data_IF_356118441772
#
_entry.id   IF_356118441772
#
_cell.length_a   1.000
_cell.length_b   1.000
_cell.length_c   1.000
_cell.angle_alpha   90.00
_cell.angle_beta   90.00
_cell.angle_gamma   90.00
#
_symmetry.space_group_name_H-M   'P 1'
#
loop_
_entity.id
_entity.type
_entity.pdbx_description
1 polymer ?
#
# COMPACT_ATOMS: atom_id res chain seq x y z
N UNK A 1 21.86 0.86 -106.28
CA UNK A 1 21.48 1.91 -104.93
C UNK A 1 20.95 0.34 -103.80
N UNK A 2 21.99 -0.09 -103.38
CA UNK A 2 21.31 -1.63 -102.15
C UNK A 2 21.72 -1.08 -100.77
N UNK A 3 20.41 -1.44 -100.18
CA UNK A 3 20.79 -2.28 -98.89
C UNK A 3 21.24 -1.71 -97.64
N UNK A 4 20.69 -1.52 -96.70
CA UNK A 4 21.11 -2.37 -95.43
C UNK A 4 21.54 -1.95 -93.96
N UNK A 5 20.59 -1.90 -93.18
CA UNK A 5 21.06 -2.28 -91.23
C UNK A 5 22.09 -2.09 -90.71
N UNK A 6 21.45 -1.56 -89.55
CA UNK A 6 22.10 -2.03 -88.88
C UNK A 6 21.82 -1.33 -87.42
N UNK A 7 21.02 -1.88 -86.36
CA UNK A 7 20.92 -1.63 -84.79
C UNK A 7 22.28 -1.85 -83.90
N UNK A 8 22.31 -0.50 -82.73
CA UNK A 8 22.80 -0.78 -81.51
C UNK A 8 22.26 0.12 -80.38
N UNK A 9 21.85 -0.31 -79.63
CA UNK A 9 22.12 -1.38 -77.92
C UNK A 9 22.21 -0.66 -76.81
N UNK A 10 21.83 -0.94 -75.89
CA UNK A 10 22.09 -0.28 -74.41
C UNK A 10 22.86 0.25 -73.64
N UNK A 11 22.93 1.20 -72.68
CA UNK A 11 23.91 1.08 -71.32
C UNK A 11 23.08 1.69 -70.90
N UNK A 12 23.01 0.92 -69.51
CA UNK A 12 21.93 1.37 -68.28
C UNK A 12 23.36 1.74 -67.09
N UNK A 13 23.24 2.62 -66.43
CA UNK A 13 24.12 3.28 -65.51
C UNK A 13 23.62 2.99 -64.09
N UNK A 14 23.56 2.52 -63.34
CA UNK A 14 23.34 2.48 -61.98
C UNK A 14 24.19 3.43 -60.90
N UNK A 15 23.48 4.51 -60.32
CA UNK A 15 24.58 5.26 -59.06
C UNK A 15 23.69 4.85 -57.85
N UNK A 16 23.94 4.04 -56.71
CA UNK A 16 23.48 3.83 -55.30
C UNK A 16 24.23 5.03 -54.77
N UNK A 17 23.50 5.85 -54.38
CA UNK A 17 23.42 6.77 -53.68
C UNK A 17 23.65 6.25 -51.86
N UNK A 18 24.57 6.00 -51.06
CA UNK A 18 24.21 5.74 -49.46
C UNK A 18 24.38 6.65 -49.11
N UNK A 19 23.16 7.16 -48.38
CA UNK A 19 22.96 8.58 -47.45
C UNK A 19 23.49 7.65 -45.83
N UNK A 20 24.47 8.06 -45.39
CA UNK A 20 25.13 7.63 -43.74
C UNK A 20 24.49 8.95 -42.78
N UNK A 21 23.47 8.17 -42.49
CA UNK A 21 23.03 8.70 -41.32
C UNK A 21 23.59 8.09 -39.98
N UNK A 22 24.44 9.47 -39.58
CA UNK A 22 24.97 9.47 -38.05
C UNK A 22 23.91 9.83 -37.40
N UNK A 23 23.44 8.41 -36.53
CA UNK A 23 23.17 8.67 -35.40
C UNK A 23 24.06 9.29 -34.13
N UNK A 24 23.68 10.67 -33.33
CA UNK A 24 24.39 10.78 -32.51
C UNK A 24 23.48 10.06 -31.22
N UNK A 25 23.81 8.85 -30.56
CA UNK A 25 23.24 8.62 -29.43
C UNK A 25 23.53 9.83 -28.36
N UNK A 26 22.82 10.53 -28.32
CA UNK A 26 22.58 11.19 -26.64
C UNK A 26 22.27 10.56 -25.36
N UNK A 27 23.30 10.09 -25.10
CA UNK A 27 23.68 9.68 -23.84
C UNK A 27 22.35 10.45 -22.74
N UNK A 28 21.05 10.33 -22.33
CA UNK A 28 20.59 10.59 -21.44
C UNK A 28 21.16 9.78 -20.22
N UNK A 29 21.85 10.86 -19.75
CA UNK A 29 22.01 10.51 -18.08
C UNK A 29 21.50 10.03 -17.21
N UNK A 30 21.78 8.53 -17.12
CA UNK A 30 20.99 7.76 -16.59
C UNK A 30 20.51 8.57 -14.92
N UNK A 31 19.20 8.72 -14.27
CA UNK A 31 18.92 9.51 -13.06
C UNK A 31 20.02 8.60 -12.29
N UNK A 32 21.30 9.36 -11.49
CA UNK A 32 21.70 9.21 -10.53
C UNK A 32 21.04 8.98 -9.41
N UNK A 33 21.01 7.22 -8.93
CA UNK A 33 20.46 6.91 -7.57
C UNK A 33 19.87 6.75 -6.80
N UNK A 34 18.54 6.34 -7.04
CA UNK A 34 17.48 6.05 -6.16
C UNK A 34 17.87 4.75 -5.46
N UNK A 35 19.13 3.76 -5.97
CA UNK A 35 19.60 2.49 -5.54
C UNK A 35 20.24 2.70 -4.33
N UNK A 36 20.94 3.64 -4.01
CA UNK A 36 21.33 3.50 -2.31
C UNK A 36 20.22 3.61 -1.05
N UNK A 37 19.34 3.99 -0.88
CA UNK A 37 18.71 4.79 -0.30
C UNK A 37 17.83 3.29 0.82
N UNK A 38 18.22 3.03 1.93
CA UNK A 38 17.64 2.12 2.80
C UNK A 38 16.68 2.48 2.87
N UNK A 39 15.00 1.78 2.13
CA UNK A 39 13.47 2.01 2.34
C UNK A 39 13.37 1.15 3.47
N UNK A 40 12.85 1.22 4.66
CA UNK A 40 12.67 0.14 5.58
C UNK A 40 10.77 0.26 5.22
N UNK A 41 10.04 -0.88 4.97
CA UNK A 41 8.83 -1.39 5.33
C UNK A 41 8.77 -2.44 6.34
N UNK A 42 7.50 -2.06 7.66
CA UNK A 42 7.15 -2.94 8.02
C UNK A 42 5.40 -3.50 8.25
N UNK A 43 5.63 -5.06 7.80
CA UNK A 43 4.57 -5.28 7.44
C UNK A 43 3.84 -5.47 8.81
N UNK A 44 2.42 -5.07 9.23
CA UNK A 44 1.23 -5.32 10.22
C UNK A 44 0.71 -5.86 10.39
N UNK A 45 -0.06 -7.05 10.75
CA UNK A 45 -0.05 -7.68 10.57
C UNK A 45 -1.79 -7.66 11.13
N UNK A 46 -2.93 -8.30 10.97
CA UNK A 46 -4.53 -8.11 11.71
C UNK A 46 -4.64 -9.42 12.41
N UNK A 47 -5.70 -9.23 12.95
CA UNK A 47 -6.26 -10.25 14.13
C UNK A 47 -5.70 -11.69 13.70
N UNK A 48 -4.78 -12.38 14.72
CA UNK A 48 -4.56 -13.78 14.89
C UNK A 48 -5.69 -14.94 15.69
N UNK A 49 -6.51 -15.19 14.85
CA UNK A 49 -7.46 -16.10 14.99
C UNK A 49 -7.34 -17.44 15.75
N UNK A 50 -6.76 -18.37 14.77
CA UNK A 50 -5.98 -19.54 15.01
C UNK A 50 -4.45 -20.17 14.57
N UNK A 51 -3.92 -19.33 13.87
CA UNK A 51 -2.24 -18.89 13.78
C UNK A 51 -1.85 -17.85 13.92
N UNK A 52 0.13 -18.42 14.12
CA UNK A 52 0.59 -17.70 14.60
C UNK A 52 1.83 -17.93 13.95
N UNK A 53 2.79 -17.09 14.02
CA UNK A 53 4.19 -16.21 13.86
C UNK A 53 4.35 -16.62 12.51
N UNK A 54 4.95 -17.93 11.63
CA UNK A 54 5.39 -18.12 10.33
C UNK A 54 4.45 -18.52 9.55
N UNK A 55 2.96 -19.22 10.21
CA UNK A 55 2.14 -19.81 9.54
C UNK A 55 0.81 -18.57 9.43
N UNK A 56 1.38 -17.54 10.19
CA UNK A 56 0.23 -16.26 10.05
C UNK A 56 1.19 -15.34 8.99
N UNK A 57 2.37 -15.55 9.17
CA UNK A 57 3.39 -14.63 8.47
C UNK A 57 2.77 -14.83 7.11
N UNK A 58 2.86 -16.44 6.51
CA UNK A 58 2.35 -16.71 5.15
C UNK A 58 1.83 -16.22 4.37
N UNK A 59 0.32 -15.46 5.55
CA UNK A 59 -0.75 -15.01 4.47
C UNK A 59 0.10 -13.34 3.85
N UNK A 60 1.17 -13.12 4.22
CA UNK A 60 1.54 -11.83 3.82
C UNK A 60 2.81 -11.92 2.83
N UNK A 61 3.28 -13.02 2.07
CA UNK A 61 4.54 -13.57 1.34
C UNK A 61 3.84 -12.99 0.12
N UNK A 62 2.68 -12.89 -0.46
CA UNK A 62 3.04 -12.14 -1.93
C UNK A 62 3.20 -10.54 -1.66
N UNK A 63 2.64 -9.94 -0.79
CA UNK A 63 2.66 -8.62 -0.17
C UNK A 63 4.44 -8.56 -0.08
N UNK A 64 4.80 -9.30 0.44
CA UNK A 64 6.30 -9.18 0.99
C UNK A 64 7.37 -9.68 0.12
N UNK A 65 7.03 -10.13 -1.21
CA UNK A 65 7.62 -10.89 -2.04
C UNK A 65 8.00 -9.22 -2.96
N UNK A 66 6.40 -8.85 -3.03
CA UNK A 66 6.56 -7.97 -4.05
C UNK A 66 7.06 -6.39 -3.58
N UNK A 67 6.84 -6.40 -2.33
CA UNK A 67 7.95 -5.53 -1.64
C UNK A 67 9.66 -5.63 -1.70
N UNK A 68 10.03 -6.64 -1.69
CA UNK A 68 11.21 -7.23 -1.58
C UNK A 68 11.65 -6.37 -3.42
N UNK A 69 10.83 -7.32 -4.19
CA UNK A 69 11.37 -6.89 -5.63
C UNK A 69 11.17 -5.29 -6.02
N UNK A 70 10.23 -4.53 -5.17
CA UNK A 70 9.95 -3.00 -5.25
C UNK A 70 11.28 -2.45 -5.16
N UNK A 71 12.16 -2.98 -4.13
CA UNK A 71 13.26 -2.92 -3.18
C UNK A 71 13.37 -2.00 -1.93
N UNK A 72 12.28 -2.78 -1.15
CA UNK A 72 12.46 -2.41 0.11
C UNK A 72 12.84 -3.45 1.18
N UNK A 73 13.72 -3.11 2.27
CA UNK A 73 13.59 -3.77 3.27
C UNK A 73 12.59 -4.19 4.05
N UNK A 74 12.18 -5.24 4.29
CA UNK A 74 10.81 -5.59 4.86
C UNK A 74 10.77 -6.35 6.40
N UNK A 75 10.26 -5.94 7.40
CA UNK A 75 10.35 -6.63 8.38
C UNK A 75 8.61 -6.76 8.82
N UNK A 76 8.40 -8.35 9.27
CA UNK A 76 7.04 -8.51 9.73
C UNK A 76 6.91 -8.31 11.30
N UNK A 77 5.99 -7.65 11.79
CA UNK A 77 5.96 -7.55 13.04
C UNK A 77 4.88 -8.53 13.90
N UNK A 78 5.36 -9.33 14.75
CA UNK A 78 5.15 -10.35 15.58
C UNK A 78 4.16 -9.62 15.96
N UNK A 79 2.73 -9.00 16.39
CA UNK A 79 1.42 -8.23 16.80
C UNK A 79 0.56 -9.00 16.60
N UNK A 80 0.39 -9.68 17.73
CA UNK A 80 -1.25 -10.20 17.48
C UNK A 80 -2.70 -10.28 16.84
N UNK A 81 -2.70 -8.70 17.02
CA UNK A 81 -3.89 -8.25 16.88
C UNK A 81 -4.88 -8.32 17.60
N UNK A 82 -5.01 -8.22 18.47
CA UNK A 82 -5.82 -8.47 19.52
C UNK A 82 -6.11 -7.69 20.47
N UNK A 83 -5.29 -6.73 21.09
CA UNK A 83 -5.30 -5.46 21.56
C UNK A 83 -4.79 -4.31 21.20
N UNK A 84 -5.14 -3.22 21.13
CA UNK A 84 -4.69 -2.21 19.98
C UNK A 84 -3.48 -1.58 20.70
N UNK A 85 -3.73 -1.43 21.46
CA UNK A 85 -2.57 -0.13 22.44
C UNK A 85 -1.12 -1.46 22.76
N UNK A 86 -1.20 -2.62 23.24
CA UNK A 86 -0.32 -3.63 23.59
C UNK A 86 0.47 -3.67 22.39
N UNK A 87 -0.38 -4.20 21.40
CA UNK A 87 0.17 -4.03 19.61
C UNK A 87 0.97 -2.93 19.38
N UNK A 88 0.45 -2.04 19.47
CA UNK A 88 1.32 -0.29 19.32
C UNK A 88 2.52 -0.81 19.87
N UNK A 89 2.75 -1.36 21.16
CA UNK A 89 4.12 -1.16 21.59
C UNK A 89 4.86 -2.18 21.00
N UNK A 90 4.36 -3.28 20.83
CA UNK A 90 5.69 -4.16 19.80
C UNK A 90 5.51 -3.50 18.26
N UNK A 91 4.88 -2.88 17.65
CA UNK A 91 4.95 -1.85 16.60
C UNK A 91 6.35 -0.63 16.59
N UNK A 92 6.38 -0.28 18.13
CA UNK A 92 7.06 0.38 18.25
C UNK A 92 8.19 0.04 18.47
N UNK A 93 8.45 -1.44 18.90
CA UNK A 93 9.66 -2.17 19.27
C UNK A 93 10.47 -2.69 18.30
N UNK A 94 9.82 -3.20 17.26
CA UNK A 94 10.13 -3.69 16.02
C UNK A 94 10.84 -2.75 14.91
N UNK A 95 10.01 -1.53 15.10
CA UNK A 95 10.46 -0.36 14.19
C UNK A 95 11.32 0.60 14.98
N UNK A 96 11.60 0.46 16.18
CA UNK A 96 13.57 0.69 16.77
C UNK A 96 14.11 -0.40 16.64
N UNK A 97 14.02 -1.24 16.21
CA UNK A 97 15.13 -2.54 16.22
C UNK A 97 15.53 -1.98 14.95
N UNK A 98 14.89 -1.76 13.62
CA UNK A 98 15.44 -1.94 12.60
C UNK A 98 15.47 -0.78 11.50
N UNK A 99 14.64 0.36 11.96
CA UNK A 99 14.72 1.55 11.21
C UNK A 99 15.86 2.57 11.45
N UNK A 100 16.92 1.97 12.13
CA UNK A 100 18.26 2.62 12.66
C UNK A 100 18.77 2.63 11.09
N UNK A 101 19.20 4.10 10.46
CA UNK A 101 19.50 4.33 9.31
C UNK A 101 18.64 4.11 8.70
N UNK A 102 17.48 3.83 8.54
CA UNK A 102 17.00 3.94 6.81
C UNK A 102 16.46 5.38 6.95
N UNK A 103 16.53 5.90 5.42
CA UNK A 103 16.45 6.72 4.76
C UNK A 103 14.82 7.02 4.80
N UNK A 104 13.76 6.36 4.41
CA UNK A 104 12.38 5.78 4.79
C UNK A 104 11.97 5.08 6.05
N UNK A 105 11.12 5.17 6.44
CA UNK A 105 9.86 3.95 7.04
C UNK A 105 8.78 3.84 6.90
N UNK A 106 8.30 3.14 6.07
CA UNK A 106 7.22 2.53 5.50
C UNK A 106 5.98 1.82 7.08
N UNK A 107 4.82 1.77 6.82
CA UNK A 107 4.14 1.07 7.23
C UNK A 107 3.09 0.38 6.34
N UNK A 108 3.21 -0.97 6.45
CA UNK A 108 1.54 -0.98 5.58
C UNK A 108 0.71 -2.28 6.65
N UNK A 109 -0.54 -2.06 6.70
CA UNK A 109 -0.79 -2.32 8.28
C UNK A 109 -2.21 -3.58 7.91
N UNK A 110 -2.62 -4.09 8.17
CA UNK A 110 -3.78 -5.19 7.48
C UNK A 110 -4.92 -5.21 8.65
N UNK A 111 -6.16 -4.97 8.65
CA UNK A 111 -6.90 -5.17 9.38
C UNK A 111 -6.65 -4.44 10.90
N UNK A 112 -7.22 -5.54 11.94
CA UNK A 112 -6.40 -4.79 13.09
C UNK A 112 -5.45 -4.32 13.30
N UNK A 113 -4.16 -4.38 12.40
CA UNK A 113 -2.79 -4.03 12.47
C UNK A 113 -3.21 -2.52 12.20
N UNK A 114 -3.80 -2.48 11.37
CA UNK A 114 -3.91 -0.34 10.97
C UNK A 114 -4.06 0.19 12.40
N UNK A 115 -5.30 -0.03 13.10
CA UNK A 115 -5.26 0.75 14.33
C UNK A 115 -4.49 0.11 15.22
N UNK A 116 -3.53 -0.21 15.28
CA UNK A 116 -2.70 -0.62 16.46
C UNK A 116 -1.34 0.70 15.74
N UNK A 117 -1.38 0.51 14.38
CA UNK A 117 -0.43 1.18 13.97
C UNK A 117 -0.44 2.56 14.16
N UNK A 118 -1.93 2.95 13.91
CA UNK A 118 -2.80 4.35 14.21
C UNK A 118 -2.09 4.89 15.71
N UNK A 119 -2.27 4.31 16.59
CA UNK A 119 -2.21 4.07 18.09
C UNK A 119 -0.83 4.28 17.97
N UNK A 120 0.31 3.47 17.42
CA UNK A 120 1.63 3.49 17.97
C UNK A 120 1.67 5.48 17.02
N UNK A 121 1.44 5.72 16.17
CA UNK A 121 2.07 7.17 15.18
C UNK A 121 0.90 8.25 16.32
N UNK A 122 -0.49 7.77 17.04
CA UNK A 122 -0.71 8.65 17.89
C UNK A 122 0.06 9.08 18.98
N UNK A 123 0.35 8.35 19.74
CA UNK A 123 0.40 7.92 21.21
C UNK A 123 1.56 7.70 21.84
N UNK A 124 2.46 6.71 20.71
CA UNK A 124 3.55 6.41 21.02
C UNK A 124 4.86 6.91 20.11
N UNK A 125 5.08 8.40 19.53
CA UNK A 125 5.90 8.86 18.78
C UNK A 125 5.79 8.26 17.31
N UNK A 126 4.93 7.49 16.88
CA UNK A 126 5.26 7.20 15.37
C UNK A 126 4.83 8.12 14.26
N UNK A 127 4.25 8.96 14.82
CA UNK A 127 4.09 10.24 14.02
C UNK A 127 5.56 11.07 13.33
N UNK A 128 6.87 10.98 14.19
CA UNK A 128 8.07 11.53 13.85
C UNK A 128 8.67 10.56 13.29
N UNK A 129 8.28 9.17 12.97
CA UNK A 129 9.04 8.41 12.06
C UNK A 129 8.97 7.63 10.91
N UNK A 130 7.35 7.73 11.03
CA UNK A 130 6.66 7.44 10.22
C UNK A 130 6.73 8.32 8.52
N UNK A 131 6.89 7.48 7.65
CA UNK A 131 7.01 8.86 6.17
C UNK A 131 5.42 8.33 5.82
N UNK A 132 5.34 6.99 5.61
CA UNK A 132 4.41 6.53 4.65
C UNK A 132 3.26 5.51 5.52
N UNK A 133 2.21 5.39 5.44
CA UNK A 133 1.22 4.57 6.78
C UNK A 133 0.12 4.03 5.56
N UNK A 134 0.41 3.17 5.20
CA UNK A 134 -0.63 2.09 4.41
C UNK A 134 -1.86 1.00 5.19
N UNK A 135 -3.06 1.69 4.95
CA UNK A 135 -4.09 0.50 5.70
C UNK A 135 -4.52 -0.30 4.42
N UNK A 136 -4.38 -1.52 4.99
CA UNK A 136 -5.44 -2.42 3.92
C UNK A 136 -6.70 -3.25 4.86
N UNK A 137 -7.51 -2.70 4.59
CA UNK A 137 -8.55 -3.33 4.68
C UNK A 137 -9.26 -3.45 6.96
N UNK A 138 -8.55 -2.04 6.84
CA UNK A 138 -8.49 -1.60 8.51
C UNK A 138 -9.59 -1.25 8.72
N UNK A 139 -10.48 -1.39 9.46
CA UNK A 139 -11.90 -0.66 10.04
C UNK A 139 -11.47 0.60 11.40
N UNK A 140 -10.94 1.10 10.79
CA UNK A 140 -10.62 2.67 11.48
C UNK A 140 -11.48 3.30 12.25
N UNK A 141 -12.62 2.93 12.03
CA UNK A 141 -13.63 3.43 12.81
C UNK A 141 -14.45 2.31 13.58
N UNK A 142 -13.88 1.07 13.35
CA UNK A 142 -14.56 0.09 14.27
C UNK A 142 -15.14 -1.23 13.05
N UNK A 143 -15.50 -2.02 13.72
CA UNK A 143 -16.56 -2.85 12.98
C UNK A 143 -17.54 -3.79 13.28
N UNK A 144 -18.72 -4.40 13.30
CA UNK A 144 -19.33 -5.07 14.06
C UNK A 144 -19.20 -6.20 14.87
N UNK A 145 -17.87 -6.99 13.85
CA UNK A 145 -17.01 -8.22 13.98
C UNK A 145 -16.24 -8.08 15.15
N UNK A 146 -15.52 -6.85 15.61
CA UNK A 146 -14.90 -6.30 16.87
C UNK A 146 -15.93 -7.09 17.93
N UNK A 147 -17.07 -6.31 17.82
CA UNK A 147 -18.21 -6.44 19.23
C UNK A 147 -18.72 -7.73 19.65
N UNK A 148 -17.87 -8.93 18.77
CA UNK A 148 -18.35 -9.97 19.77
C UNK A 148 -17.46 -10.97 20.35
N UNK A 149 -15.99 -9.93 19.97
CA UNK A 149 -14.87 -10.96 20.81
C UNK A 149 -14.96 -10.35 21.93
N UNK A 150 -14.24 -11.15 22.53
CA UNK A 150 -13.89 -11.25 24.08
C UNK A 150 -12.86 -10.18 24.09
N UNK A 151 -12.55 -9.69 25.01
CA UNK A 151 -12.25 -8.60 25.51
C UNK A 151 -10.65 -8.57 25.32
N UNK A 152 -9.81 -9.57 25.57
CA UNK A 152 -8.13 -9.56 24.84
C UNK A 152 -8.16 -10.56 23.70
N UNK A 153 -9.33 -10.94 23.35
CA UNK A 153 -9.23 -11.29 22.03
C UNK A 153 -9.48 -10.23 20.12
N UNK A 154 -9.73 -9.28 20.36
CA UNK A 154 -10.17 -8.12 19.49
C UNK A 154 -11.35 -7.21 19.99
N UNK A 155 -11.83 -7.26 20.78
CA UNK A 155 -12.94 -6.41 21.54
C UNK A 155 -12.31 -4.79 20.56
N UNK A 156 -11.17 -4.28 20.98
CA UNK A 156 -10.78 -3.27 20.98
C UNK A 156 -11.15 -2.76 19.33
N UNK A 157 -11.65 -3.71 18.37
CA UNK A 157 -11.49 -3.17 17.12
C UNK A 157 -13.34 -2.96 16.85
N UNK A 158 -13.82 -3.26 18.53
CA UNK A 158 -15.64 -2.59 18.13
C UNK A 158 -15.62 -0.93 18.09
N UNK A 159 -16.83 -1.10 17.38
CA UNK A 159 -17.17 0.75 17.33
C UNK A 159 -17.29 1.35 18.57
N UNK A 160 -17.47 0.53 20.06
CA UNK A 160 -17.71 1.17 21.42
C UNK A 160 -16.99 0.90 22.25
N UNK A 161 -15.55 0.20 21.61
CA UNK A 161 -14.42 0.02 22.44
C UNK A 161 -13.81 1.61 23.00
N UNK A 162 -13.20 2.08 24.37
CA UNK A 162 -12.98 3.18 24.71
C UNK A 162 -11.75 3.03 24.29
N UNK A 163 -10.93 2.19 23.59
CA UNK A 163 -9.64 2.35 23.13
C UNK A 163 -9.78 3.28 21.90
N UNK A 164 -10.89 2.67 20.67
CA UNK A 164 -11.31 3.05 19.63
C UNK A 164 -11.94 4.73 20.05
N UNK A 165 -12.62 4.83 20.61
CA UNK A 165 -12.86 6.34 20.87
C UNK A 165 -11.92 6.93 21.31
N UNK A 166 -11.24 6.44 22.22
CA UNK A 166 -9.52 7.28 22.44
C UNK A 166 -8.97 7.76 20.67
N UNK A 167 -8.82 6.74 20.63
CA UNK A 167 -7.93 6.76 18.31
C UNK A 167 -8.76 7.35 18.19
N UNK A 168 -9.79 7.27 17.50
CA UNK A 168 -10.69 8.77 16.69
C UNK A 168 -10.95 9.91 17.03
N UNK A 169 -10.33 10.30 18.91
CA UNK A 169 -10.91 11.68 19.22
C UNK A 169 -9.62 12.56 18.30
N UNK A 170 -10.11 13.64 17.72
CA UNK A 170 -8.99 14.54 17.08
C UNK A 170 -8.44 13.83 15.62
N UNK A 171 -7.47 14.20 15.50
CA UNK A 171 -7.12 14.26 14.07
C UNK A 171 -6.31 12.56 14.00
N UNK A 172 -7.01 11.82 12.90
CA UNK A 172 -6.63 10.89 12.55
C UNK A 172 -5.36 10.30 11.65
N UNK A 173 -4.75 11.67 11.30
CA UNK A 173 -3.90 11.34 10.34
C UNK A 173 -2.64 12.17 11.08
N UNK A 174 -1.88 12.09 12.10
CA UNK A 174 -1.29 13.12 12.55
C UNK A 174 0.14 13.45 12.08
N UNK A 175 0.90 13.84 12.07
CA UNK A 175 1.91 14.55 11.59
C UNK A 175 2.64 14.50 10.30
N UNK A 176 3.51 14.01 9.27
CA UNK A 176 3.67 14.43 7.95
C UNK A 176 3.41 12.91 7.14
N UNK A 177 3.48 11.63 8.14
CA UNK A 177 3.20 10.70 6.95
C UNK A 177 2.47 10.76 6.34
N UNK A 178 2.43 10.21 4.83
CA UNK A 178 1.95 10.01 3.94
C UNK A 178 0.59 8.93 4.01
N UNK A 179 -0.57 9.41 4.68
CA UNK A 179 -1.69 8.38 5.10
C UNK A 179 -2.12 8.27 3.77
N UNK A 180 -2.49 6.53 3.36
CA UNK A 180 -3.31 5.84 2.39
C UNK A 180 -4.28 4.39 3.23
N UNK A 181 -5.54 4.46 2.41
CA UNK A 181 -6.07 3.35 2.32
C UNK A 181 -6.07 2.70 0.90
N UNK A 182 -5.80 1.53 1.06
CA UNK A 182 -5.73 0.31 -0.21
C UNK A 182 -6.50 -0.84 -0.12
N UNK A 183 -7.84 -1.12 -0.67
CA UNK A 183 -8.54 -2.25 -0.41
C UNK A 183 -9.30 -2.25 -1.03
N UNK A 184 -10.12 -3.69 -0.90
CA UNK A 184 -11.81 -4.30 -1.36
C UNK A 184 -12.63 -3.23 -1.38
N UNK A 185 -13.14 -2.77 -2.51
CA UNK A 185 -14.46 -1.82 -2.47
C UNK A 185 -15.84 -2.50 -1.75
N UNK A 186 -15.51 -3.74 -1.55
CA UNK A 186 -16.65 -5.10 -1.14
C UNK A 186 -16.21 -4.85 0.34
N UNK A 187 -15.65 -4.17 1.13
CA UNK A 187 -15.02 -4.62 2.75
C UNK A 187 -16.47 -4.00 3.52
N UNK A 188 -16.65 -4.31 4.46
CA UNK A 188 -17.81 -4.23 5.30
C UNK A 188 -17.47 -2.72 6.31
N UNK A 189 -16.09 -2.75 6.16
CA UNK A 189 -16.03 -1.54 6.89
C UNK A 189 -14.51 -0.74 6.39
N UNK A 190 -14.79 0.33 5.60
CA UNK A 190 -13.82 0.96 4.95
C UNK A 190 -12.81 1.76 5.74
N UNK A 191 -11.50 2.16 5.24
CA UNK A 191 -10.26 2.39 5.89
C UNK A 191 -10.17 3.90 5.68
N UNK A 192 -11.49 4.67 5.72
CA UNK A 192 -11.06 6.22 5.91
C UNK A 192 -11.16 6.45 6.87
N UNK A 193 -9.73 7.65 6.68
CA UNK A 193 -9.65 8.26 7.62
C UNK A 193 -9.82 10.44 7.62
N UNK A 194 -10.49 10.99 8.31
CA UNK A 194 -10.03 12.33 8.62
C UNK A 194 -8.69 12.62 8.14
N UNK A 195 -8.72 14.16 7.59
CA UNK A 195 -7.30 14.59 7.53
C UNK A 195 -6.81 14.42 5.89
N UNK A 196 -5.68 14.27 5.28
CA UNK A 196 -4.52 13.86 4.60
C UNK A 196 -5.02 12.39 4.12
N UNK A 197 -5.55 12.13 3.32
CA UNK A 197 -5.52 10.63 2.43
C UNK A 197 -5.60 10.16 1.41
N UNK A 198 -4.83 9.49 0.70
CA UNK A 198 -4.97 8.64 -0.64
C UNK A 198 -6.00 7.65 -0.28
N UNK A 199 -7.26 7.07 -1.34
CA UNK A 199 -7.98 6.66 -0.90
C UNK A 199 -8.07 5.93 -2.49
N UNK A 200 -7.75 4.26 -2.36
CA UNK A 200 -7.96 3.44 -3.46
C UNK A 200 -8.47 2.45 -3.27
N UNK A 201 -9.42 2.33 -3.89
CA UNK A 201 -10.87 0.89 -3.82
C UNK A 201 -10.55 0.05 -5.01
N UNK A 202 -10.33 -0.90 -4.78
CA UNK A 202 -10.30 -2.21 -5.93
C UNK A 202 -11.45 -2.82 -5.79
N UNK A 203 -12.23 -2.91 -7.46
CA UNK A 203 -13.27 -3.68 -7.58
C UNK A 203 -12.82 -5.63 -7.93
N UNK A 204 -13.61 -6.22 -7.91
CA UNK A 204 -13.47 -7.49 -8.61
C UNK A 204 -12.14 -8.58 -7.99
N UNK A 205 -12.23 -7.89 -6.63
CA UNK A 205 -10.97 -9.01 -5.18
C UNK A 205 -12.63 -10.16 -4.86
N UNK A 206 -11.55 -11.30 -4.88
CA UNK A 206 -12.12 -12.37 -4.80
C UNK A 206 -13.08 -12.76 -3.10
N UNK A 207 -14.58 -12.71 -3.79
CA UNK A 207 -15.01 -12.61 -2.36
C UNK A 207 -15.69 -10.93 -1.87
N UNK A 208 -15.58 -10.15 -3.00
CA UNK A 208 -16.29 -8.47 -2.49
C UNK A 208 -17.36 -8.70 -2.45
N UNK A 209 -17.84 -8.33 -0.90
CA UNK A 209 -19.42 -8.00 -0.64
C UNK A 209 -19.77 -9.16 0.46
N UNK A 210 -18.87 -10.06 0.47
CA UNK A 210 -19.11 -11.16 1.47
C UNK A 210 -18.31 -11.23 2.57
N UNK A 211 -17.41 -10.39 2.85
CA UNK A 211 -16.30 -10.54 4.35
C UNK A 211 -14.93 -11.53 3.67
N UNK A 212 -15.59 -11.86 2.19
CA UNK A 212 -14.34 -13.12 2.30
C UNK A 212 -13.33 -11.99 1.75
N UNK A 213 -12.98 -11.43 0.91
CA UNK A 213 -12.28 -10.57 0.55
C UNK A 213 -11.88 -9.83 1.56
N UNK A 214 -11.81 -9.74 3.00
CA UNK A 214 -10.81 -9.16 3.83
C UNK A 214 -9.69 -9.94 3.99
N UNK A 215 -10.35 -11.53 3.44
CA UNK A 215 -8.75 -12.30 3.58
C UNK A 215 -8.07 -12.54 2.25
N UNK A 216 -8.54 -12.54 1.34
CA UNK A 216 -7.75 -12.39 -0.33
C UNK A 216 -6.92 -11.22 -1.01
N UNK A 217 -7.64 -9.70 -0.29
CA UNK A 217 -6.94 -8.87 -0.50
C UNK A 217 -5.41 -8.20 -0.60
N UNK A 218 -4.79 -9.36 0.31
CA UNK A 218 -3.40 -9.09 0.48
C UNK A 218 -2.57 -9.74 -0.70
N UNK A 219 -3.63 -10.72 -0.97
CA UNK A 219 -2.71 -11.59 -2.52
C UNK A 219 -3.02 -10.96 -4.17
N UNK A 220 -4.11 -9.90 -4.02
CA UNK A 220 -4.23 -9.24 -5.25
C UNK A 220 -3.69 -8.19 -6.01
N UNK A 221 -3.44 -8.78 -7.28
CA UNK A 221 -2.40 -7.62 -7.48
C UNK A 221 -2.53 -6.32 -7.74
N UNK A 222 -3.72 -5.85 -7.65
CA UNK A 222 -4.13 -4.13 -7.85
C UNK A 222 -3.95 -3.58 -6.15
N UNK A 223 -4.57 -4.34 -5.67
CA UNK A 223 -4.32 -4.03 -4.04
C UNK A 223 -2.70 -3.89 -3.67
N UNK A 224 -1.82 -4.87 -4.11
CA UNK A 224 -0.52 -4.93 -3.99
C UNK A 224 0.32 -3.89 -4.65
N UNK A 225 -0.45 -3.28 -5.64
CA UNK A 225 0.66 -2.51 -6.73
C UNK A 225 0.21 -0.83 -5.87
N UNK A 226 -1.05 -1.30 -5.42
CA UNK A 226 -1.61 0.20 -5.03
C UNK A 226 -1.05 0.51 -3.35
N UNK A 227 -0.71 -0.42 -2.94
CA UNK A 227 0.22 -0.40 -1.44
C UNK A 227 1.48 0.26 -1.81
N UNK A 228 2.23 -0.33 -2.49
CA UNK A 228 3.53 0.01 -3.40
C UNK A 228 3.61 1.59 -3.78
N UNK A 229 2.08 1.92 -4.59
CA UNK A 229 2.62 3.53 -5.00
C UNK A 229 2.44 3.69 -3.95
N UNK A 230 1.07 3.61 -2.79
CA UNK A 230 1.42 4.86 -1.79
C UNK A 230 2.28 4.93 -1.04
N UNK A 231 2.99 3.79 -0.56
CA UNK A 231 4.54 3.96 -0.04
C UNK A 231 5.10 4.86 -0.34
N UNK A 232 5.56 4.97 -1.96
CA UNK A 232 6.24 5.63 -3.01
C UNK A 232 5.80 6.99 -2.89
N UNK A 233 4.48 7.40 -2.09
CA UNK A 233 3.97 8.52 -1.92
C UNK A 233 2.43 9.06 -2.92
N UNK A 234 2.46 8.32 -4.01
CA UNK A 234 2.04 8.05 -5.44
C UNK A 234 0.33 8.18 -5.12
N UNK A 235 -0.49 9.19 -5.07
CA UNK A 235 -2.16 8.69 -5.27
C UNK A 235 -2.45 7.59 -6.43
N UNK A 236 -2.65 6.77 -6.48
CA UNK A 236 -3.23 5.89 -7.89
C UNK A 236 -4.97 6.32 -8.01
N UNK A 237 -5.04 6.33 -6.69
CA UNK A 237 -6.36 6.78 -6.78
C UNK A 237 -7.23 8.41 -6.46
N UNK A 238 -7.90 8.07 -5.45
CA UNK A 238 -8.25 10.20 -4.71
C UNK A 238 -7.81 10.53 -3.33
N UNK A 239 -7.07 11.72 -3.92
CA UNK A 239 -6.53 12.46 -2.36
C UNK A 239 -7.72 12.84 -1.91
N UNK A 240 -8.14 13.19 -0.53
CA UNK A 240 -8.99 13.72 0.18
C UNK A 240 -8.13 14.44 1.34
N UNK A 241 -8.96 15.53 1.55
CA UNK A 241 -8.53 16.29 2.53
C UNK A 241 -9.80 16.62 3.82
N UNK A 242 -10.27 15.68 4.66
CA UNK A 242 -11.65 16.19 5.42
C UNK A 242 -11.21 16.33 6.78
N UNK A 243 -12.22 17.55 7.04
CA UNK A 243 -11.99 18.10 8.62
C UNK A 243 -12.13 16.98 9.69
N UNK A 244 -11.27 17.21 10.87
CA UNK A 244 -11.41 16.32 12.04
C UNK A 244 -13.08 16.50 12.45
N UNK A 245 -12.98 15.72 12.42
CA UNK A 245 -14.64 14.52 13.08
C UNK A 245 -15.44 14.62 11.71
N UNK A 246 -15.62 15.06 10.37
CA UNK A 246 -16.47 14.64 9.49
C UNK A 246 -17.02 12.97 9.63
N UNK A 247 -15.74 11.98 9.80
CA UNK A 247 -16.28 10.82 9.60
C UNK A 247 -16.60 10.13 10.96
N UNK A 248 -18.01 9.38 10.93
CA UNK A 248 -18.25 8.76 12.20
C UNK A 248 -18.20 7.16 11.94
N UNK A 249 -18.13 6.44 12.58
CA UNK A 249 -18.63 4.62 12.43
C UNK A 249 -19.94 4.58 11.36
N UNK A 250 -20.89 4.77 11.80
CA UNK A 250 -22.26 4.64 11.05
C UNK A 250 -21.41 4.88 9.56
N UNK A 251 -20.56 5.97 9.04
CA UNK A 251 -20.76 6.63 7.48
C UNK A 251 -19.06 5.30 7.20
N UNK A 252 -18.95 5.03 7.88
CA UNK A 252 -17.95 3.69 7.24
C UNK A 252 -18.22 2.31 7.40
N UNK A 253 -19.20 2.03 7.84
CA UNK A 253 -19.81 0.62 7.83
C UNK A 253 -20.49 0.20 6.47
N UNK A 254 -20.59 -0.94 5.95
CA UNK A 254 -21.15 -1.10 4.64
C UNK A 254 -21.01 -0.40 3.37
N UNK A 255 -19.82 0.19 2.79
CA UNK A 255 -20.32 1.02 1.71
C UNK A 255 -20.57 0.55 0.84
N UNK A 256 -20.32 -0.67 0.07
CA UNK A 256 -20.53 -1.55 -0.56
C UNK A 256 -22.27 -1.92 -1.20
N UNK A 257 -23.47 -1.81 0.15
CA UNK A 257 -24.50 -1.80 0.14
C UNK A 257 -25.45 -0.27 -0.07
N UNK A 258 -24.69 0.93 -0.28
CA UNK A 258 -25.33 2.20 -0.16
C UNK A 258 -25.49 2.77 -1.80
#
# INVERSE_FOLDING_TARGET
>A
MRLSKILLAMAVTTSLVTTALAFSAGSAAAGGRIADAKRVVFIVPGQQLYNSGETHQATYRALDEALSAAGYETHFVDAPGKMIAADAELIADSIRSYAAGADSVGVIAHSAGGLSSRYYAKFLGGSEVVDSFVAIGAPQYGSPGGCVQGPADGYDTCMFSEVLAKLNAGEDTPGSAYYSVVQSSGEWADGRLDGGQCRVYVDGVPGAGTGADHLTELEHPEVISGAISALGRDCVGTFVDENDGDITWPDTLFPSFR
#
